data_IF_427356079289
#
_entry.id   IF_427356079289
#
_cell.length_a   1.000
_cell.length_b   1.000
_cell.length_c   1.000
_cell.angle_alpha   90.00
_cell.angle_beta   90.00
_cell.angle_gamma   90.00
#
_symmetry.space_group_name_H-M   'P 1'
#
loop_
_entity.id
_entity.type
_entity.pdbx_description
1 polymer ?
#
# COMPACT_ATOMS: atom_id res chain seq x y z
N UNK A 1 5.45 12.49 -18.51
CA UNK A 1 4.18 11.67 -17.74
C UNK A 1 3.53 10.98 -19.01
N UNK A 2 3.38 9.60 -18.58
CA UNK A 2 2.76 8.61 -19.76
C UNK A 2 1.20 8.49 -19.92
N UNK A 3 1.11 8.61 -20.66
CA UNK A 3 -0.58 7.85 -20.81
C UNK A 3 -0.67 6.71 -20.30
N UNK A 4 -1.59 6.68 -19.01
CA UNK A 4 -1.38 4.97 -18.15
C UNK A 4 -2.63 4.56 -19.00
N UNK A 5 -3.64 5.34 -19.05
CA UNK A 5 -5.04 4.67 -20.40
C UNK A 5 -4.68 4.27 -21.55
N UNK A 6 -3.88 5.12 -22.15
CA UNK A 6 -3.17 4.52 -23.52
C UNK A 6 -2.55 3.52 -23.21
N UNK A 7 -2.12 2.90 -22.01
CA UNK A 7 -1.10 1.65 -22.07
C UNK A 7 -1.75 0.26 -21.73
N UNK A 8 -3.25 0.95 -20.48
CA UNK A 8 -4.35 0.02 -20.16
C UNK A 8 -4.82 -0.37 -21.52
N UNK A 9 -5.48 0.32 -22.79
CA UNK A 9 -5.85 0.00 -23.98
C UNK A 9 -4.78 -1.08 -25.02
N UNK A 10 -3.67 -0.77 -24.78
CA UNK A 10 -2.96 -1.62 -25.52
C UNK A 10 -3.32 -3.35 -26.24
N UNK A 11 -4.09 -3.78 -25.06
CA UNK A 11 -4.11 -5.33 -25.03
C UNK A 11 -5.54 -5.53 -24.17
N UNK A 12 -6.55 -6.18 -24.83
CA UNK A 12 -7.82 -6.62 -23.46
C UNK A 12 -7.57 -7.31 -22.58
N UNK A 13 -6.65 -8.31 -22.46
CA UNK A 13 -6.07 -9.02 -21.33
C UNK A 13 -5.28 -7.68 -20.21
N UNK A 14 -4.90 -6.51 -20.70
CA UNK A 14 -4.20 -5.92 -19.61
C UNK A 14 -5.67 -5.28 -18.95
N UNK A 15 -5.39 -5.57 -17.47
CA UNK A 15 -7.23 -5.40 -16.39
C UNK A 15 -6.66 -3.53 -15.53
N UNK A 16 -5.17 -3.18 -15.79
CA UNK A 16 -5.08 -1.98 -15.08
C UNK A 16 -3.18 -1.42 -15.67
N UNK A 17 -2.78 -0.42 -15.20
CA UNK A 17 -1.60 0.20 -15.26
C UNK A 17 -1.48 1.11 -14.32
N UNK A 18 -0.48 1.22 -13.77
CA UNK A 18 -0.31 2.09 -12.55
C UNK A 18 0.85 2.72 -12.52
N UNK A 19 1.58 4.27 -11.97
CA UNK A 19 2.84 4.35 -12.56
C UNK A 19 3.16 4.46 -10.71
N UNK A 20 4.03 3.57 -10.20
CA UNK A 20 5.28 4.16 -8.80
C UNK A 20 5.19 5.31 -9.14
N UNK A 21 5.12 6.58 -8.45
CA UNK A 21 5.89 7.47 -8.30
C UNK A 21 6.52 8.12 -7.26
N UNK A 22 6.52 7.00 -6.42
CA UNK A 22 7.87 6.80 -5.21
C UNK A 22 7.35 5.61 -4.48
N UNK A 23 9.04 5.38 -3.80
CA UNK A 23 9.23 4.55 -3.09
C UNK A 23 9.70 4.44 -1.76
N UNK A 24 9.49 4.27 -0.57
CA UNK A 24 9.45 4.64 0.79
C UNK A 24 10.07 3.12 1.41
N UNK A 25 11.06 3.44 2.69
CA UNK A 25 11.12 2.35 3.73
C UNK A 25 10.43 3.08 4.84
N UNK A 26 9.83 2.28 6.02
CA UNK A 26 9.64 2.67 6.81
C UNK A 26 9.61 1.68 8.18
N UNK A 27 10.42 1.68 9.08
CA UNK A 27 11.15 0.71 10.34
C UNK A 27 9.50 0.94 10.79
N UNK A 28 9.34 -0.18 11.66
CA UNK A 28 8.09 -0.18 12.94
C UNK A 28 8.63 -1.97 13.51
N UNK A 29 9.49 -1.16 15.19
CA UNK A 29 9.97 -2.07 15.93
C UNK A 29 10.73 -3.50 15.28
N UNK A 30 11.91 -2.76 14.92
CA UNK A 30 12.54 -3.85 13.54
C UNK A 30 12.37 -4.52 12.40
N UNK A 31 10.61 -4.13 12.56
CA UNK A 31 10.34 -4.67 10.84
C UNK A 31 9.74 -4.04 9.38
N UNK A 32 10.99 -4.14 9.07
CA UNK A 32 11.49 -3.33 7.41
C UNK A 32 9.91 -3.02 6.91
N UNK A 33 8.91 -2.11 6.75
CA UNK A 33 7.79 -1.78 5.62
C UNK A 33 8.29 -0.92 4.34
N UNK A 34 8.39 -1.73 3.40
CA UNK A 34 8.32 -1.18 1.94
C UNK A 34 7.00 -0.27 1.67
N UNK A 35 7.04 0.47 1.15
CA UNK A 35 5.57 1.80 0.74
C UNK A 35 6.33 1.49 -0.68
N UNK A 36 5.23 1.63 -1.48
CA UNK A 36 4.50 2.18 -3.14
C UNK A 36 3.99 3.02 -2.92
N UNK A 37 3.89 4.24 -3.17
CA UNK A 37 3.20 5.39 -3.98
C UNK A 37 2.55 4.96 -5.46
N UNK A 38 1.15 4.65 -5.78
CA UNK A 38 0.96 4.59 -7.27
C UNK A 38 0.15 5.33 -7.56
N UNK A 39 0.14 5.47 -8.87
CA UNK A 39 -0.64 6.78 -9.36
C UNK A 39 -1.50 5.74 -10.55
N UNK A 40 -2.64 6.02 -10.94
CA UNK A 40 -3.68 5.05 -11.99
C UNK A 40 -3.92 6.60 -12.68
N UNK A 41 -4.70 6.08 -13.64
CA UNK A 41 -4.81 6.54 -15.44
C UNK A 41 -5.82 7.78 -14.52
N UNK A 42 -7.32 7.69 -14.00
CA UNK A 42 -7.88 8.62 -13.27
C UNK A 42 -6.96 10.10 -12.55
N UNK A 43 -5.73 9.60 -12.40
CA UNK A 43 -4.24 10.86 -11.60
C UNK A 43 -4.96 10.44 -10.04
N UNK A 44 -5.58 9.78 -9.74
CA UNK A 44 -5.58 9.38 -8.42
C UNK A 44 -4.41 8.67 -7.31
N UNK A 45 -3.83 9.23 -6.70
CA UNK A 45 -2.97 8.54 -5.81
C UNK A 45 -3.29 7.17 -4.80
N UNK A 46 -2.46 6.29 -4.22
CA UNK A 46 -3.08 5.24 -3.76
C UNK A 46 -1.75 4.22 -3.11
N UNK A 47 -1.46 3.62 -2.41
CA UNK A 47 -0.34 3.09 -1.29
C UNK A 47 -0.25 1.47 -2.35
N UNK A 48 0.51 0.76 -1.72
CA UNK A 48 0.92 -0.34 -1.62
C UNK A 48 2.08 -0.79 -0.18
N UNK A 49 1.34 -1.58 0.46
CA UNK A 49 2.35 -2.20 1.62
C UNK A 49 3.11 -3.19 1.64
N UNK A 50 4.19 -3.41 1.67
CA UNK A 50 5.12 -4.78 1.82
C UNK A 50 4.71 -5.65 2.82
N UNK A 51 4.04 -5.01 3.73
CA UNK A 51 3.74 -6.18 5.52
C UNK A 51 2.79 -5.22 5.43
N UNK A 52 1.92 -5.97 6.32
CA UNK A 52 0.15 -5.58 7.39
C UNK A 52 0.63 -6.05 8.66
N UNK A 53 0.04 -5.31 9.80
CA UNK A 53 -0.04 -5.90 11.00
C UNK A 53 -1.45 -6.46 11.38
N UNK A 54 -1.35 -7.94 11.77
CA UNK A 54 -2.37 -8.53 12.39
C UNK A 54 -2.54 -8.80 13.55
N UNK A 55 -3.05 -7.57 14.67
CA UNK A 55 -3.44 -7.79 15.83
C UNK A 55 -3.98 -9.29 16.06
N UNK A 56 -3.42 -9.62 18.03
CA UNK A 56 -4.18 -10.89 18.45
C UNK A 56 -5.50 -10.63 18.31
N UNK A 57 -6.44 -9.43 18.83
CA UNK A 57 -7.96 -9.63 18.47
C UNK A 57 -8.14 -9.46 17.63
N UNK A 58 -7.69 -9.24 16.49
CA UNK A 58 -8.34 -9.00 15.34
C UNK A 58 -9.22 -9.57 14.22
N UNK A 59 -10.31 -10.30 14.18
CA UNK A 59 -10.91 -10.40 12.96
C UNK A 59 -10.08 -9.58 11.92
N UNK A 60 -10.12 -10.26 10.52
CA UNK A 60 -9.84 -9.77 9.62
C UNK A 60 -9.82 -8.36 9.24
N UNK A 61 -8.85 -7.83 9.39
CA UNK A 61 -9.11 -6.13 9.27
C UNK A 61 -10.01 -5.60 7.92
N UNK A 62 -11.32 -5.45 8.41
CA UNK A 62 -12.00 -4.98 7.71
C UNK A 62 -11.70 -3.73 6.86
N UNK A 63 -11.44 -4.72 5.60
CA UNK A 63 -11.15 -3.43 4.42
C UNK A 63 -11.83 -1.78 4.64
N UNK A 64 -11.49 -0.96 4.52
CA UNK A 64 -12.36 -0.09 5.58
C UNK A 64 -11.00 1.26 5.38
N UNK A 65 -9.79 1.07 4.95
CA UNK A 65 -9.47 2.39 4.55
C UNK A 65 -9.41 2.70 3.06
N UNK A 66 -10.36 3.57 2.97
CA UNK A 66 -10.30 4.39 1.71
C UNK A 66 -8.89 4.97 0.87
N UNK A 67 -7.96 3.70 0.10
CA UNK A 67 -7.09 3.37 -0.30
C UNK A 67 -6.73 4.69 -1.90
N UNK A 68 -7.42 5.49 -2.01
CA UNK A 68 -7.41 6.91 -2.80
C UNK A 68 -7.52 8.49 -2.36
N UNK A 69 -6.53 9.02 -3.18
CA UNK A 69 -6.18 10.32 -2.55
C UNK A 69 -5.74 11.21 -3.69
N UNK A 70 -5.85 12.62 -2.98
CA UNK A 70 -5.71 13.50 -4.34
C UNK A 70 -4.13 13.60 -4.74
N UNK A 71 -3.12 13.55 -3.55
CA UNK A 71 -1.90 14.11 -3.70
C UNK A 71 -1.05 12.80 -3.17
N UNK A 72 0.05 12.78 -3.74
CA UNK A 72 0.95 11.46 -3.11
C UNK A 72 1.09 11.60 -2.10
N UNK A 73 1.31 13.04 -1.10
CA UNK A 73 1.87 13.09 0.30
C UNK A 73 0.56 12.78 1.16
N UNK A 74 -0.44 13.09 0.85
CA UNK A 74 -1.85 12.22 1.49
C UNK A 74 -1.42 10.70 1.46
N UNK A 75 -1.31 10.20 0.43
CA UNK A 75 -1.15 8.58 -0.06
C UNK A 75 -0.10 8.14 1.05
N UNK A 76 0.98 8.54 0.94
CA UNK A 76 2.39 8.79 2.48
C UNK A 76 1.76 8.88 3.77
N UNK A 77 0.96 9.39 4.06
CA UNK A 77 0.32 9.80 5.18
C UNK A 77 -0.52 8.51 5.40
N UNK A 78 -1.12 8.48 4.54
CA UNK A 78 -2.74 7.62 4.61
C UNK A 78 -1.76 5.71 4.95
N UNK A 79 -0.75 5.70 4.14
CA UNK A 79 0.25 4.37 3.92
C UNK A 79 0.84 4.22 5.22
N UNK A 80 1.59 5.69 5.80
CA UNK A 80 1.89 5.20 7.41
C UNK A 80 1.28 5.06 8.37
N UNK A 81 -0.59 5.67 8.11
CA UNK A 81 -1.21 5.54 9.55
C UNK A 81 -1.94 4.17 9.30
N UNK A 82 -1.81 3.51 8.09
CA UNK A 82 -2.39 2.10 8.00
C UNK A 82 -1.31 1.47 8.32
N UNK A 83 -0.19 1.51 8.27
CA UNK A 83 0.95 0.43 8.67
C UNK A 83 0.90 0.26 9.88
N UNK A 84 0.65 0.99 10.70
CA UNK A 84 0.62 0.92 12.38
C UNK A 84 -0.43 0.84 12.71
N UNK A 85 -1.94 1.10 11.99
CA UNK A 85 -3.65 1.17 12.65
C UNK A 85 -3.78 -0.20 13.50
N UNK A 86 -3.13 -1.24 13.57
CA UNK A 86 -3.64 -1.91 14.59
C UNK A 86 -1.89 -2.74 15.06
N UNK A 87 -0.94 -1.85 14.93
CA UNK A 87 0.03 -2.28 15.73
C UNK A 87 0.13 -1.77 16.90
N UNK A 88 0.52 -2.88 18.04
CA UNK A 88 0.69 -2.14 19.91
C UNK A 88 1.94 -3.24 19.78
N UNK A 89 3.13 -2.49 20.44
CA UNK A 89 4.40 -2.71 20.74
C UNK A 89 4.31 -3.72 21.99
N UNK A 90 3.20 -4.21 22.77
CA UNK A 90 3.50 -5.34 23.57
C UNK A 90 1.98 -6.34 23.20
N UNK A 91 1.83 -6.61 21.68
CA UNK A 91 0.76 -7.53 21.58
C UNK A 91 1.50 -8.56 21.11
N UNK A 92 1.29 -9.38 22.34
CA UNK A 92 1.43 -10.90 22.58
C UNK A 92 0.14 -11.77 21.55
N UNK A 93 0.70 -11.75 20.54
CA UNK A 93 0.05 -12.79 18.93
C UNK A 93 -0.09 -12.34 18.14
N UNK A 94 0.17 -10.83 17.80
CA UNK A 94 -0.08 -10.02 16.50
C UNK A 94 1.32 -10.16 15.71
N UNK A 95 0.96 -10.12 14.96
CA UNK A 95 1.98 -10.37 13.44
C UNK A 95 2.58 -9.63 12.63
N UNK A 96 3.49 -9.50 11.47
CA UNK A 96 3.46 -8.62 10.36
C UNK A 96 2.91 -9.85 9.16
N UNK A 97 1.91 -9.57 8.36
CA UNK A 97 1.97 -10.44 7.19
C UNK A 97 2.93 -9.82 5.87
N UNK A 98 3.32 -10.51 4.97
CA UNK A 98 3.85 -10.31 3.80
C UNK A 98 2.38 -10.23 2.55
N UNK A 99 3.08 -9.28 2.11
CA UNK A 99 1.84 -8.67 0.72
C UNK A 99 3.14 -9.60 -0.28
N UNK A 100 2.70 -10.42 -1.03
CA UNK A 100 3.18 -11.57 -2.50
C UNK A 100 3.30 -10.69 -3.31
N UNK A 101 2.28 -9.84 -3.33
CA UNK A 101 2.32 -8.65 -4.38
C UNK A 101 2.80 -7.96 -4.72
N UNK A 102 3.71 -7.33 -3.52
CA UNK A 102 4.64 -6.71 -3.09
C UNK A 102 5.99 -6.92 -4.06
N UNK A 103 6.10 -7.41 -4.48
CA UNK A 103 7.65 -6.97 -5.57
C UNK A 103 8.44 -6.48 -5.26
N UNK A 104 9.58 -6.76 -4.61
CA UNK A 104 10.94 -6.00 -4.27
C UNK A 104 11.60 -6.40 -5.27
N UNK A 105 11.70 -4.65 -5.99
CA UNK A 105 13.12 -4.91 -7.25
C UNK A 105 14.38 -4.64 -6.59
#
# INVERSE_FOLDING_TARGET
MLNLGELEELHADIQSVHEIVQSLKARVDGQEIGIRICRNANGHYFYELSHTYRGADAADPEVGVVNSFDSAEEAVKGALRSAVLYYRSMDEGGRWHRNDSFLIQ
#
